data_IF_023698996252
#
_entry.id   IF_023698996252
#
_cell.length_a   1.000
_cell.length_b   1.000
_cell.length_c   1.000
_cell.angle_alpha   90.00
_cell.angle_beta   90.00
_cell.angle_gamma   90.00
#
_symmetry.space_group_name_H-M   'P 1'
#
loop_
_entity.id
_entity.type
_entity.pdbx_description
1 polymer ?
#
# COMPACT_ATOMS: atom_id res chain seq x y z
N UNK A 1 30.67 -17.31 15.75
CA UNK A 1 29.38 -17.44 15.16
C UNK A 1 28.95 -16.21 14.81
N UNK A 2 28.15 -15.24 13.78
CA UNK A 2 27.84 -14.61 13.04
C UNK A 2 26.54 -14.45 14.30
N UNK A 3 26.51 -12.90 14.22
CA UNK A 3 25.25 -12.45 14.65
C UNK A 3 24.29 -11.60 13.67
N UNK A 4 23.22 -12.22 13.66
CA UNK A 4 22.13 -11.47 12.50
C UNK A 4 21.28 -10.34 13.22
N UNK A 5 21.06 -9.23 13.30
CA UNK A 5 20.19 -8.71 13.59
C UNK A 5 18.99 -8.02 12.99
N UNK A 6 17.42 -8.29 13.30
CA UNK A 6 16.66 -8.46 12.50
C UNK A 6 15.64 -7.21 13.65
N UNK A 7 14.47 -6.54 12.63
CA UNK A 7 13.84 -5.60 13.09
C UNK A 7 12.44 -6.39 14.64
N UNK A 8 11.91 -7.97 13.77
CA UNK A 8 10.86 -8.31 14.27
C UNK A 8 11.57 -9.54 15.01
N UNK A 9 10.91 -10.13 16.36
CA UNK A 9 10.72 -11.64 16.47
C UNK A 9 10.04 -12.37 15.88
N UNK A 10 9.14 -12.42 15.11
CA UNK A 10 8.64 -13.42 14.47
C UNK A 10 9.68 -13.62 12.77
N UNK A 11 10.14 -12.52 12.52
CA UNK A 11 11.51 -12.57 11.56
C UNK A 11 12.45 -13.38 12.12
N UNK A 12 13.39 -12.94 13.12
CA UNK A 12 13.78 -13.73 14.10
C UNK A 12 13.70 -15.10 13.97
N UNK A 13 12.74 -15.60 14.56
CA UNK A 13 12.24 -17.32 13.98
C UNK A 13 12.23 -17.64 12.78
N UNK A 14 11.86 -16.93 11.82
CA UNK A 14 12.06 -17.90 10.42
C UNK A 14 13.52 -17.89 10.08
N UNK A 15 14.12 -16.63 10.18
CA UNK A 15 15.53 -16.93 9.77
C UNK A 15 16.49 -17.95 10.86
N UNK A 16 16.15 -18.50 11.82
CA UNK A 16 16.57 -19.46 12.57
C UNK A 16 16.07 -20.73 11.83
N UNK A 17 15.25 -20.88 10.95
CA UNK A 17 15.14 -22.55 10.43
C UNK A 17 15.71 -22.57 8.88
N UNK A 18 16.07 -21.63 8.38
CA UNK A 18 16.72 -21.05 7.03
C UNK A 18 18.13 -21.54 7.48
N UNK A 19 18.67 -20.64 8.56
CA UNK A 19 20.11 -20.79 9.01
C UNK A 19 20.81 -21.56 9.89
N UNK A 20 22.06 -22.19 9.57
CA UNK A 20 22.66 -22.79 10.23
C UNK A 20 23.29 -22.69 11.93
N UNK A 21 24.00 -23.25 12.59
CA UNK A 21 24.58 -22.99 13.77
C UNK A 21 25.55 -22.08 14.04
N UNK A 22 25.88 -21.95 13.01
CA UNK A 22 26.95 -20.80 12.85
C UNK A 22 26.60 -19.25 13.02
N UNK A 23 25.40 -19.28 12.90
CA UNK A 23 24.68 -17.96 13.20
C UNK A 23 23.76 -17.62 14.66
N UNK A 24 23.86 -16.82 15.35
CA UNK A 24 22.66 -15.99 15.87
C UNK A 24 22.01 -15.04 15.33
N UNK A 25 20.67 -15.32 15.66
CA UNK A 25 19.39 -14.50 15.21
C UNK A 25 18.86 -13.74 16.06
N UNK A 26 18.95 -12.64 16.28
CA UNK A 26 18.67 -11.37 17.57
C UNK A 26 17.23 -10.74 16.83
N UNK A 27 16.55 -10.18 17.45
CA UNK A 27 15.66 -9.12 17.05
C UNK A 27 16.01 -7.63 17.80
N UNK A 28 15.91 -6.26 16.98
CA UNK A 28 15.60 -4.87 17.81
C UNK A 28 14.46 -4.81 18.35
N UNK A 29 13.29 -5.45 17.90
CA UNK A 29 12.12 -4.87 17.89
C UNK A 29 11.57 -3.94 17.77
N UNK A 30 11.90 -3.41 16.81
CA UNK A 30 11.91 -1.80 16.10
C UNK A 30 12.84 -1.14 16.20
N UNK A 31 12.86 0.30 15.95
CA UNK A 31 13.53 1.38 16.39
C UNK A 31 13.90 1.45 17.91
N UNK A 32 15.26 1.18 18.02
CA UNK A 32 15.85 1.47 19.41
C UNK A 32 16.01 2.89 19.72
N UNK A 33 15.88 4.38 18.79
CA UNK A 33 16.49 5.39 19.13
C UNK A 33 15.13 5.96 18.87
N UNK A 34 14.76 7.25 19.22
CA UNK A 34 14.17 8.21 18.67
C UNK A 34 14.74 9.97 19.02
N UNK A 35 13.98 10.44 18.76
CA UNK A 35 14.18 12.18 19.26
C UNK A 35 13.33 12.33 20.61
N UNK A 36 13.94 13.15 21.50
CA UNK A 36 13.23 13.14 22.62
C UNK A 36 12.04 13.25 22.72
N UNK A 37 10.84 12.88 23.77
CA UNK A 37 9.42 12.97 23.62
C UNK A 37 8.98 14.14 24.26
N UNK A 38 10.01 15.11 24.89
CA UNK A 38 9.16 16.53 25.99
C UNK A 38 10.09 17.46 25.45
N UNK A 39 10.88 17.25 24.39
CA UNK A 39 11.46 18.53 23.37
C UNK A 39 12.08 18.55 22.16
N UNK A 40 12.53 19.11 21.17
CA UNK A 40 12.57 19.54 20.03
C UNK A 40 13.38 18.56 19.63
N UNK A 41 14.72 18.12 19.99
CA UNK A 41 15.53 17.40 20.13
C UNK A 41 16.05 17.38 18.87
N UNK A 42 16.11 18.95 17.96
CA UNK A 42 16.77 18.98 16.87
C UNK A 42 17.49 20.31 17.37
N UNK A 43 18.90 19.90 17.01
CA UNK A 43 20.14 21.77 16.90
C UNK A 43 20.00 21.95 15.46
N UNK A 44 20.00 23.48 15.34
CA UNK A 44 19.44 24.17 14.48
C UNK A 44 20.61 25.15 14.46
N UNK A 45 21.85 25.12 13.43
CA UNK A 45 22.66 25.95 13.47
C UNK A 45 21.99 26.78 12.19
N UNK A 46 22.28 27.80 12.51
CA UNK A 46 22.60 29.06 11.27
C UNK A 46 23.78 29.52 10.94
N UNK A 47 24.72 29.21 10.41
CA UNK A 47 25.48 29.58 9.75
C UNK A 47 25.47 29.98 8.06
N UNK A 48 26.81 29.56 7.30
CA UNK A 48 26.49 29.32 6.17
C UNK A 48 25.16 28.71 5.23
N UNK A 49 25.18 27.55 6.00
CA UNK A 49 23.53 26.57 5.81
C UNK A 49 23.24 26.25 6.54
N UNK A 50 21.77 25.71 7.07
CA UNK A 50 20.87 25.41 7.89
C UNK A 50 21.39 23.88 8.33
N UNK A 51 22.07 23.96 8.96
CA UNK A 51 22.39 22.52 9.94
C UNK A 51 21.32 22.44 10.84
N UNK A 52 20.34 21.12 10.62
CA UNK A 52 19.72 20.00 11.56
C UNK A 52 20.43 19.03 12.11
N UNK A 53 20.80 18.97 13.14
CA UNK A 53 21.60 18.12 13.59
C UNK A 53 20.76 17.29 14.95
N UNK A 54 20.29 16.36 14.40
CA UNK A 54 19.36 15.48 15.62
C UNK A 54 19.89 14.92 16.90
N UNK A 55 19.04 14.76 18.31
CA UNK A 55 19.50 14.37 19.31
C UNK A 55 19.00 12.99 19.60
N UNK A 56 19.55 12.15 19.21
CA UNK A 56 18.67 10.74 19.22
C UNK A 56 19.08 9.84 20.58
N UNK A 57 18.08 10.08 21.09
CA UNK A 57 17.68 9.05 22.56
C UNK A 57 17.40 7.84 22.64
N UNK A 58 18.35 7.40 23.04
CA UNK A 58 18.17 5.28 23.40
C UNK A 58 16.65 5.70 23.84
N UNK A 59 15.18 4.80 23.80
CA UNK A 59 13.92 4.73 24.27
C UNK A 59 14.19 4.33 25.33
N UNK A 60 13.34 4.21 26.39
CA UNK A 60 13.57 3.72 27.48
C UNK A 60 12.98 2.35 27.71
N UNK A 61 12.17 2.00 26.88
CA UNK A 61 11.27 0.51 26.87
C UNK A 61 12.54 -0.48 25.84
N UNK A 62 13.63 0.35 25.70
CA UNK A 62 14.67 -0.54 24.95
C UNK A 62 16.00 -0.82 25.33
N UNK A 63 16.51 0.06 26.81
CA UNK A 63 17.85 -0.64 27.26
C UNK A 63 18.12 -1.57 27.50
N UNK A 64 17.53 -2.33 27.96
CA UNK A 64 17.57 -3.74 27.76
C UNK A 64 17.99 -4.51 27.05
N UNK A 65 17.16 -4.18 25.57
CA UNK A 65 17.51 -4.60 24.52
C UNK A 65 19.06 -4.28 24.08
N UNK A 66 18.95 -3.04 24.08
CA UNK A 66 20.16 -2.50 23.61
C UNK A 66 21.65 -2.98 24.48
N UNK A 67 21.54 -3.38 25.74
CA UNK A 67 22.21 -4.08 26.60
C UNK A 67 22.69 -5.37 26.18
N UNK A 68 21.75 -6.11 25.92
CA UNK A 68 22.01 -7.58 25.24
C UNK A 68 22.51 -7.33 23.84
N UNK A 69 21.83 -6.71 23.12
CA UNK A 69 22.78 -6.38 21.54
C UNK A 69 24.32 -6.08 21.76
N UNK A 70 24.49 -5.32 22.49
CA UNK A 70 25.84 -4.62 22.77
C UNK A 70 26.76 -5.76 23.48
N UNK A 71 26.47 -6.59 24.23
CA UNK A 71 26.84 -8.03 24.50
C UNK A 71 27.31 -9.15 23.21
N UNK A 72 26.16 -9.71 23.08
CA UNK A 72 25.91 -10.45 21.31
C UNK A 72 26.92 -9.94 20.57
N UNK A 73 26.90 -8.55 19.86
CA UNK A 73 27.91 -8.09 19.36
C UNK A 73 29.01 -8.06 20.17
N UNK A 74 29.86 -8.14 20.99
CA UNK A 74 31.23 -8.62 21.39
C UNK A 74 31.84 -9.27 21.55
N UNK A 75 30.80 -10.85 21.21
CA UNK A 75 30.87 -12.41 21.55
C UNK A 75 30.80 -12.27 19.80
N UNK A 76 30.53 -12.21 19.05
CA UNK A 76 30.10 -12.09 17.27
C UNK A 76 31.48 -11.71 16.35
N UNK A 77 31.99 -12.56 15.61
CA UNK A 77 33.15 -12.18 14.62
C UNK A 77 32.59 -11.54 13.71
N UNK A 78 31.41 -11.63 13.03
CA UNK A 78 30.66 -10.89 12.09
C UNK A 78 28.99 -10.10 12.06
N UNK A 79 29.01 -8.88 12.14
CA UNK A 79 27.79 -8.63 12.29
C UNK A 79 27.13 -8.06 11.22
N UNK A 80 25.89 -9.03 10.66
CA UNK A 80 24.98 -8.72 9.59
C UNK A 80 23.57 -7.88 10.13
N UNK A 81 23.46 -6.62 9.36
CA UNK A 81 21.92 -6.51 9.99
C UNK A 81 21.07 -6.69 8.44
N UNK A 82 19.79 -7.14 8.49
CA UNK A 82 19.30 -7.85 7.84
C UNK A 82 17.90 -7.39 8.38
N UNK A 83 17.32 -6.05 8.35
CA UNK A 83 16.26 -5.36 8.60
C UNK A 83 15.80 -5.56 7.02
N UNK A 84 14.54 -4.93 7.45
CA UNK A 84 13.41 -4.78 5.94
C UNK A 84 14.22 -4.05 5.17
N UNK A 85 14.02 -4.07 3.28
CA UNK A 85 14.67 -3.00 2.27
C UNK A 85 13.83 -2.12 2.33
N UNK A 86 13.84 -1.35 2.94
CA UNK A 86 13.03 0.46 3.16
C UNK A 86 13.95 1.32 3.82
N UNK A 87 14.17 3.02 3.68
CA UNK A 87 14.31 3.68 4.39
C UNK A 87 14.22 3.59 6.07
N UNK A 88 13.48 2.72 6.55
CA UNK A 88 13.03 2.88 7.85
C UNK A 88 13.98 1.43 7.98
N UNK A 89 13.72 0.46 7.97
CA UNK A 89 15.05 -0.46 8.16
C UNK A 89 16.39 -0.13 7.60
N UNK A 90 16.63 0.95 7.15
CA UNK A 90 18.07 1.05 7.27
C UNK A 90 18.57 1.99 8.01
N UNK A 91 17.39 3.03 8.43
CA UNK A 91 17.50 3.80 9.79
C UNK A 91 17.59 3.12 10.92
N UNK A 92 16.85 1.42 11.02
CA UNK A 92 17.05 0.96 12.30
C UNK A 92 18.39 0.14 12.02
N UNK A 93 18.97 -0.12 10.80
CA UNK A 93 19.74 -0.44 10.98
C UNK A 93 21.42 0.05 11.41
N UNK A 94 21.43 1.46 10.72
CA UNK A 94 22.42 2.44 11.29
C UNK A 94 22.42 2.96 12.31
N UNK A 95 20.88 3.39 13.32
CA UNK A 95 20.88 3.22 14.80
C UNK A 95 21.69 2.10 15.37
N UNK A 96 21.22 0.95 14.83
CA UNK A 96 21.55 -0.37 15.73
C UNK A 96 23.34 -0.72 15.08
N UNK A 97 23.85 -0.06 14.62
CA UNK A 97 25.29 0.00 14.18
C UNK A 97 25.74 1.07 15.08
N UNK A 98 25.37 2.38 15.20
CA UNK A 98 25.86 3.34 16.17
C UNK A 98 25.59 2.68 17.36
N UNK A 99 24.61 2.17 18.20
CA UNK A 99 24.79 1.50 19.50
C UNK A 99 25.66 0.16 19.86
N UNK A 100 25.58 -0.58 19.34
CA UNK A 100 26.79 -1.71 19.33
C UNK A 100 28.22 -1.19 19.23
N UNK A 101 28.81 0.12 19.21
CA UNK A 101 29.62 0.78 18.71
C UNK A 101 30.94 -0.04 17.95
N UNK A 102 30.71 -0.54 16.83
CA UNK A 102 31.32 -1.42 15.89
C UNK A 102 30.90 -0.63 14.31
N UNK A 103 32.30 -0.57 13.70
CA UNK A 103 31.88 -0.06 12.48
C UNK A 103 32.11 -1.53 11.55
N UNK A 104 32.58 -2.09 11.60
CA UNK A 104 32.37 -3.51 10.73
C UNK A 104 30.88 -3.99 10.75
N UNK A 105 30.12 -4.00 10.38
CA UNK A 105 29.01 -4.65 10.39
C UNK A 105 28.60 -4.68 8.30
N UNK A 106 28.00 -5.56 8.18
CA UNK A 106 27.14 -5.30 6.49
C UNK A 106 25.66 -5.47 6.59
N UNK A 107 25.32 -4.98 5.41
CA UNK A 107 24.19 -5.02 5.42
C UNK A 107 23.35 -6.18 4.59
N UNK A 108 22.47 -6.56 5.02
CA UNK A 108 21.76 -7.52 3.81
C UNK A 108 20.33 -7.42 3.56
N UNK A 109 20.38 -7.29 2.19
CA UNK A 109 18.33 -6.79 2.28
C UNK A 109 17.99 -8.62 1.06
N UNK A 110 16.63 -8.59 1.61
CA UNK A 110 15.43 -9.74 1.23
C UNK A 110 14.51 -8.88 0.74
N UNK A 111 13.69 -8.84 -0.21
CA UNK A 111 12.46 -8.98 -0.16
C UNK A 111 11.05 -10.12 -0.63
N UNK A 112 11.81 -11.01 -0.08
CA UNK A 112 10.92 -12.63 0.84
C UNK A 112 12.16 -13.13 1.51
N UNK A 113 11.20 -13.80 2.31
CA UNK A 113 12.20 -14.71 3.60
C UNK A 113 11.89 -16.32 2.81
N UNK A 114 12.93 -16.69 1.98
CA UNK A 114 13.16 -18.13 1.94
C UNK A 114 14.46 -18.49 1.89
N UNK A 115 14.42 -19.47 1.57
CA UNK A 115 16.03 -20.10 1.93
C UNK A 115 17.02 -19.79 0.59
N UNK A 116 16.68 -19.67 -0.35
CA UNK A 116 17.03 -19.11 -1.25
C UNK A 116 17.98 -17.40 -1.20
N UNK A 117 16.85 -17.04 -1.08
CA UNK A 117 16.70 -15.37 -1.12
C UNK A 117 17.91 -14.92 -0.06
N UNK A 118 17.60 -15.91 1.27
CA UNK A 118 18.50 -15.63 2.47
C UNK A 118 19.90 -16.10 2.08
N UNK A 119 20.01 -16.74 1.57
CA UNK A 119 21.52 -17.68 1.02
C UNK A 119 22.15 -16.61 0.03
N UNK A 120 21.71 -16.59 -0.70
CA UNK A 120 22.10 -14.89 -1.70
C UNK A 120 22.68 -13.92 -0.99
N UNK A 121 21.56 -13.07 -0.34
CA UNK A 121 21.67 -12.12 0.33
C UNK A 121 23.08 -11.87 1.32
N UNK A 122 23.00 -12.98 1.95
CA UNK A 122 24.60 -13.31 2.79
C UNK A 122 25.73 -13.46 2.09
N UNK A 123 25.53 -14.30 0.79
CA UNK A 123 26.71 -14.46 -0.53
C UNK A 123 27.01 -12.99 -0.87
N UNK A 124 26.51 -11.89 -0.87
CA UNK A 124 26.64 -10.64 -1.59
C UNK A 124 26.26 -9.25 -0.25
N UNK A 125 26.91 -9.30 0.62
CA UNK A 125 26.62 -8.37 1.61
C UNK A 125 27.14 -6.84 1.04
N UNK A 126 26.40 -6.07 1.52
CA UNK A 126 26.58 -4.70 1.06
C UNK A 126 26.87 -3.70 2.01
N UNK A 127 27.09 -2.46 2.45
CA UNK A 127 27.03 -1.40 3.30
C UNK A 127 25.65 -0.81 3.60
N UNK A 128 25.69 -0.41 4.81
CA UNK A 128 24.45 1.06 4.64
C UNK A 128 24.08 2.28 4.04
N UNK A 129 23.40 2.10 3.31
CA UNK A 129 23.15 2.68 2.26
C UNK A 129 22.73 3.95 3.23
N UNK A 130 23.72 5.16 3.40
CA UNK A 130 23.91 6.31 4.23
C UNK A 130 22.88 7.34 3.37
N UNK A 131 22.33 7.46 1.70
CA UNK A 131 21.55 8.21 1.32
C UNK A 131 19.65 7.93 1.86
N UNK A 132 19.68 6.63 1.92
CA UNK A 132 18.44 6.17 2.29
C UNK A 132 17.90 7.00 4.39
N UNK A 133 19.38 6.73 4.61
CA UNK A 133 19.04 6.73 6.31
C UNK A 133 19.39 8.60 6.22
N UNK A 134 19.63 9.45 5.60
CA UNK A 134 19.40 10.75 5.26
C UNK A 134 17.96 11.02 4.87
N UNK A 135 17.95 10.53 4.15
CA UNK A 135 16.33 11.34 3.46
C UNK A 135 15.29 9.97 4.01
N UNK A 136 15.28 9.08 5.35
CA UNK A 136 14.58 9.01 6.23
C UNK A 136 14.60 9.70 7.72
N UNK A 137 15.46 10.44 8.13
CA UNK A 137 15.80 11.30 9.02
C UNK A 137 15.45 12.95 8.23
N UNK A 138 15.72 13.28 7.26
CA UNK A 138 15.39 14.13 6.87
C UNK A 138 13.61 14.53 7.17
N UNK A 139 13.09 13.45 6.86
CA UNK A 139 11.17 13.20 7.20
C UNK A 139 11.41 13.42 8.25
N UNK A 140 12.40 12.50 9.37
CA UNK A 140 11.80 12.69 10.68
C UNK A 140 11.92 14.01 11.20
N UNK A 141 13.17 15.03 11.19
CA UNK A 141 12.90 16.06 11.19
C UNK A 141 12.12 17.25 10.99
N UNK A 142 11.67 17.10 9.35
CA UNK A 142 10.91 17.59 9.19
C UNK A 142 9.31 17.36 9.73
N UNK A 143 8.71 16.37 9.98
CA UNK A 143 7.84 16.03 10.44
C UNK A 143 7.59 16.64 12.22
N UNK A 144 9.02 16.40 12.68
CA UNK A 144 9.25 16.85 14.15
C UNK A 144 8.97 19.04 14.04
N UNK A 145 9.75 19.32 14.10
CA UNK A 145 9.53 20.64 13.00
C UNK A 145 8.29 21.18 12.96
N UNK A 146 7.49 20.52 12.17
CA UNK A 146 5.98 21.25 11.67
C UNK A 146 5.04 20.93 12.95
N UNK A 147 5.12 19.36 13.58
CA UNK A 147 4.61 19.07 14.32
C UNK A 147 4.95 20.04 16.00
N UNK A 148 6.01 20.30 16.02
CA UNK A 148 6.24 21.19 17.41
C UNK A 148 5.99 23.06 17.07
N UNK A 149 6.24 23.16 16.42
CA UNK A 149 6.17 24.67 15.71
C UNK A 149 4.57 24.76 15.84
N UNK A 150 3.83 24.30 15.10
CA UNK A 150 2.32 24.19 14.88
C UNK A 150 1.52 24.07 16.03
N UNK A 151 1.57 23.12 16.53
CA UNK A 151 0.33 22.38 17.37
C UNK A 151 0.60 23.76 18.75
N UNK A 152 1.38 23.97 19.20
CA UNK A 152 0.80 25.04 20.24
C UNK A 152 0.10 26.17 19.32
N UNK A 153 -0.05 26.69 17.77
CA UNK A 153 -0.55 27.55 17.22
C UNK A 153 -2.30 26.87 17.74
N UNK A 154 -2.05 25.64 17.23
CA UNK A 154 -3.32 25.03 17.20
C UNK A 154 -4.15 25.16 18.65
N UNK A 155 -3.45 24.86 19.49
CA UNK A 155 -3.83 24.78 20.70
C UNK A 155 -4.00 26.58 21.24
N UNK A 156 -4.23 27.41 21.07
CA UNK A 156 -4.11 28.73 20.83
C UNK A 156 -5.46 29.20 20.21
N UNK A 157 -5.49 28.94 18.89
CA UNK A 157 -6.45 29.07 18.10
C UNK A 157 -8.25 28.14 18.08
N UNK A 158 -7.73 26.80 17.99
CA UNK A 158 -8.74 25.59 17.76
C UNK A 158 -9.01 25.04 19.39
N UNK A 159 -7.98 24.11 19.93
CA UNK A 159 -8.74 23.20 21.26
C UNK A 159 -7.39 22.97 21.48
N UNK A 160 -6.90 22.90 23.03
CA UNK A 160 -6.08 22.39 23.60
C UNK A 160 -5.49 21.02 23.27
N UNK A 161 -4.53 20.05 22.89
CA UNK A 161 -4.50 18.84 22.72
C UNK A 161 -4.58 18.23 21.25
N UNK A 162 -4.84 19.26 20.12
CA UNK A 162 -4.64 19.53 18.77
C UNK A 162 -3.18 18.90 18.24
N UNK A 163 -2.99 18.11 17.42
CA UNK A 163 -1.95 17.66 16.76
C UNK A 163 -1.88 18.26 15.50
N UNK A 164 -0.01 18.69 14.98
CA UNK A 164 -0.62 19.63 13.92
C UNK A 164 0.75 18.09 12.94
N UNK A 165 -0.21 17.43 11.69
CA UNK A 165 0.62 16.92 10.80
C UNK A 165 0.47 16.73 9.51
N UNK A 166 1.88 17.42 8.82
CA UNK A 166 1.80 17.56 7.40
C UNK A 166 1.34 17.32 6.59
N UNK A 167 1.46 15.49 6.37
CA UNK A 167 0.49 14.45 6.06
C UNK A 167 -0.67 14.79 6.16
N UNK A 168 -1.23 14.43 7.73
CA UNK A 168 -2.55 14.06 8.12
C UNK A 168 -3.17 15.62 8.02
N UNK A 169 -3.21 16.54 8.10
CA UNK A 169 -4.02 17.77 7.90
C UNK A 169 -3.92 17.89 6.28
N UNK A 170 -3.20 17.53 5.25
CA UNK A 170 -3.91 17.06 3.77
C UNK A 170 -5.01 16.67 3.30
N UNK A 171 -4.79 14.97 4.24
CA UNK A 171 -5.62 13.90 4.32
C UNK A 171 -6.97 14.11 4.69
N UNK A 172 -7.13 15.34 5.74
CA UNK A 172 -7.96 15.84 6.63
C UNK A 172 -8.80 16.75 5.50
N UNK A 173 -7.89 17.58 4.98
CA UNK A 173 -8.97 18.18 4.00
C UNK A 173 -9.25 17.99 2.86
N UNK A 174 -8.80 16.36 2.41
CA UNK A 174 -9.34 16.17 1.47
C UNK A 174 -11.28 15.53 1.30
N UNK A 175 -11.16 15.02 3.01
CA UNK A 175 -12.50 14.70 3.24
C UNK A 175 -13.33 15.78 3.86
N UNK A 176 -12.80 17.13 4.07
CA UNK A 176 -13.27 18.13 4.56
C UNK A 176 -13.79 18.84 3.05
N UNK A 177 -13.18 18.94 1.85
CA UNK A 177 -13.55 19.32 0.77
C UNK A 177 -14.42 18.64 0.15
N UNK A 178 -14.40 17.27 0.11
CA UNK A 178 -15.39 16.04 -0.16
C UNK A 178 -17.13 16.63 0.20
N UNK A 179 -17.11 16.72 1.58
CA UNK A 179 -18.13 16.90 2.66
C UNK A 179 -18.34 18.58 2.21
N UNK A 180 -17.80 19.79 2.10
CA UNK A 180 -18.10 20.63 1.48
C UNK A 180 -19.50 20.90 -0.02
N UNK A 181 -18.63 19.70 -0.72
CA UNK A 181 -18.97 19.37 -1.94
C UNK A 181 -20.43 18.87 -1.79
N UNK A 182 -20.72 17.72 -1.04
CA UNK A 182 -21.71 17.48 -0.51
C UNK A 182 -22.87 18.48 -0.15
N UNK A 183 -22.36 18.90 0.92
CA UNK A 183 -23.35 20.21 1.49
C UNK A 183 -23.72 21.09 0.60
N UNK A 184 -23.10 21.57 -0.57
CA UNK A 184 -22.73 22.49 -1.36
C UNK A 184 -24.15 21.67 -2.43
N UNK A 185 -24.03 20.85 -2.34
CA UNK A 185 -24.50 19.46 -3.15
C UNK A 185 -26.47 20.20 -3.51
N UNK A 186 -27.02 20.42 -4.59
CA UNK A 186 -28.44 20.69 -4.94
C UNK A 186 -28.83 19.79 -5.58
N UNK A 187 -29.97 18.51 -5.30
CA UNK A 187 -30.45 17.60 -5.94
C UNK A 187 -31.36 18.23 -7.28
N UNK A 188 -31.54 17.94 -8.19
CA UNK A 188 -32.26 17.75 -9.24
C UNK A 188 -32.88 16.65 -9.71
N UNK A 189 -34.25 17.10 -9.57
CA UNK A 189 -35.50 15.98 -9.80
C UNK A 189 -35.30 15.78 -11.58
N UNK A 190 -34.84 14.19 -11.58
CA UNK A 190 -35.34 13.88 -12.84
C UNK A 190 -35.65 12.14 -13.18
N UNK A 191 -36.55 11.86 -14.52
CA UNK A 191 -37.09 10.35 -14.42
C UNK A 191 -36.51 9.97 -15.67
N UNK A 192 -36.67 8.67 -15.29
CA UNK A 192 -36.26 7.65 -16.45
C UNK A 192 -37.21 6.64 -16.81
N UNK A 193 -37.84 6.53 -18.25
CA UNK A 193 -38.65 5.46 -18.32
C UNK A 193 -37.91 4.26 -18.81
N UNK A 194 -38.20 3.40 -18.20
CA UNK A 194 -37.78 2.39 -18.48
C UNK A 194 -39.53 1.00 -19.36
N UNK A 195 -39.16 0.25 -20.01
CA UNK A 195 -40.38 -0.22 -20.70
C UNK A 195 -39.61 -2.02 -20.78
N UNK A 196 -40.58 -2.74 -19.84
CA UNK A 196 -40.66 -4.20 -20.00
C UNK A 196 -40.73 -4.72 -21.47
N UNK A 197 -39.76 -5.14 -22.49
CA UNK A 197 -40.25 -5.51 -23.66
C UNK A 197 -39.91 -7.51 -23.73
N UNK A 198 -40.53 -7.69 -24.80
CA UNK A 198 -40.61 -9.25 -24.78
C UNK A 198 -40.55 -9.23 -26.23
N UNK A 199 -39.31 -10.24 -27.17
CA UNK A 199 -39.58 -10.69 -28.43
C UNK A 199 -40.89 -10.85 -28.98
N UNK A 200 -41.52 -10.25 -30.15
CA UNK A 200 -42.92 -10.83 -30.45
C UNK A 200 -42.43 -11.85 -32.17
N UNK A 201 -42.35 -13.01 -32.12
CA UNK A 201 -42.15 -14.02 -32.76
C UNK A 201 -43.02 -14.91 -33.52
N UNK A 202 -44.07 -14.25 -34.15
CA UNK A 202 -45.25 -14.81 -34.56
C UNK A 202 -45.99 -14.94 -33.28
N UNK A 203 -46.41 -13.90 -32.22
CA UNK A 203 -47.02 -14.48 -31.05
C UNK A 203 -46.70 -14.18 -29.71
N UNK A 204 -46.71 -14.48 -28.64
CA UNK A 204 -46.56 -14.49 -27.70
C UNK A 204 -46.42 -16.08 -27.30
N UNK A 205 -44.99 -16.22 -27.55
CA UNK A 205 -44.42 -17.77 -27.40
C UNK A 205 -44.18 -17.87 -25.91
N UNK A 206 -44.93 -18.69 -24.96
CA UNK A 206 -43.99 -19.41 -23.74
C UNK A 206 -42.54 -19.48 -24.01
N UNK A 207 -41.69 -18.72 -22.74
CA UNK A 207 -40.63 -18.88 -22.80
C UNK A 207 -39.52 -17.35 -22.94
N UNK A 208 -40.21 -17.32 -23.87
CA UNK A 208 -39.77 -15.97 -24.48
C UNK A 208 -39.24 -14.80 -23.14
N UNK A 209 -37.92 -14.05 -22.90
CA UNK A 209 -37.53 -13.94 -21.83
C UNK A 209 -37.87 -12.52 -22.21
N UNK A 210 -38.16 -11.73 -20.81
CA UNK A 210 -38.70 -9.35 -21.26
C UNK A 210 -37.39 -9.63 -20.36
N UNK A 211 -37.20 -8.53 -21.43
CA UNK A 211 -35.91 -7.09 -21.07
C UNK A 211 -36.52 -5.85 -20.66
N UNK A 212 -35.43 -5.25 -20.09
CA UNK A 212 -36.04 -3.60 -19.90
C UNK A 212 -35.06 -2.72 -20.67
N UNK A 213 -35.76 -2.53 -21.43
CA UNK A 213 -35.32 -1.21 -22.33
C UNK A 213 -35.21 0.52 -21.63
N UNK A 214 -34.39 1.42 -21.42
CA UNK A 214 -34.38 2.36 -20.81
C UNK A 214 -35.16 3.18 -22.47
N UNK A 215 -35.86 4.62 -22.14
CA UNK A 215 -36.06 5.84 -23.27
C UNK A 215 -34.48 6.60 -23.13
N UNK A 216 -33.81 6.12 -24.47
CA UNK A 216 -32.75 7.42 -24.37
C UNK A 216 -33.23 8.68 -25.58
N UNK A 217 -33.97 8.88 -26.13
CA UNK A 217 -33.88 9.49 -26.81
C UNK A 217 -35.69 10.06 -27.29
N UNK A 218 -36.06 11.05 -27.30
CA UNK A 218 -37.56 11.37 -27.83
C UNK A 218 -37.66 12.45 -29.25
N UNK A 219 -37.79 11.95 -30.11
CA UNK A 219 -38.05 12.48 -31.44
C UNK A 219 -36.18 12.96 -31.90
N UNK A 220 -35.31 12.20 -31.78
CA UNK A 220 -34.53 11.97 -32.20
C UNK A 220 -33.10 12.87 -31.64
N UNK A 221 -34.10 13.59 -30.27
CA UNK A 221 -32.93 14.23 -29.38
C UNK A 221 -33.15 13.73 -28.11
N UNK A 222 -31.96 14.37 -27.93
CA UNK A 222 -31.66 13.11 -25.95
C UNK A 222 -32.55 14.09 -25.17
N UNK A 223 -33.09 13.30 -24.12
CA UNK A 223 -34.57 12.97 -22.96
C UNK A 223 -33.32 13.81 -21.76
N UNK A 224 -34.06 14.99 -21.39
CA UNK A 224 -34.08 15.33 -19.85
C UNK A 224 -35.45 15.26 -19.28
N UNK A 225 -35.63 14.36 -18.62
CA UNK A 225 -37.65 14.14 -17.66
C UNK A 225 -37.19 14.71 -16.77
N UNK A 226 -37.36 16.23 -16.46
CA UNK A 226 -37.07 17.22 -15.33
C UNK A 226 -38.56 16.88 -14.53
N UNK A 227 -39.59 15.91 -14.46
CA UNK A 227 -40.99 16.41 -13.73
C UNK A 227 -41.94 14.77 -14.19
N UNK A 228 -42.04 14.86 -13.38
CA UNK A 228 -43.32 13.42 -13.46
C UNK A 228 -44.48 13.69 -14.33
N UNK A 229 -45.23 14.64 -14.22
CA UNK A 229 -46.30 15.12 -15.81
C UNK A 229 -45.43 15.16 -16.70
N UNK A 230 -44.10 15.32 -17.21
CA UNK A 230 -43.87 15.20 -18.45
C UNK A 230 -43.34 13.72 -18.64
N UNK A 231 -42.84 13.12 -17.53
CA UNK A 231 -42.94 11.37 -17.74
C UNK A 231 -44.27 10.64 -17.70
N UNK A 232 -45.08 11.07 -17.30
CA UNK A 232 -46.61 10.70 -17.44
C UNK A 232 -46.94 10.24 -18.43
N UNK A 233 -46.99 11.65 -18.82
CA UNK A 233 -47.47 12.10 -20.49
C UNK A 233 -46.73 11.17 -21.53
N UNK A 234 -45.45 10.69 -21.33
CA UNK A 234 -44.79 10.30 -22.21
C UNK A 234 -44.88 8.59 -22.62
N UNK A 235 -45.09 8.58 -21.08
CA UNK A 235 -45.75 7.25 -20.69
C UNK A 235 -47.28 6.74 -21.43
N UNK A 236 -48.45 7.76 -21.17
CA UNK A 236 -49.52 7.25 -21.86
C UNK A 236 -49.14 7.54 -23.48
N UNK A 237 -48.48 7.79 -24.34
CA UNK A 237 -48.05 7.81 -25.50
C UNK A 237 -47.36 6.42 -26.22
N UNK A 238 -46.24 5.97 -25.33
CA UNK A 238 -45.29 4.49 -25.35
C UNK A 238 -46.24 3.52 -24.71
N UNK A 239 -47.39 3.43 -23.99
CA UNK A 239 -48.17 2.15 -23.75
C UNK A 239 -49.25 1.96 -25.32
N UNK A 240 -49.28 3.14 -25.88
CA UNK A 240 -50.16 2.38 -27.23
C UNK A 240 -49.25 2.59 -28.21
N UNK A 241 -47.84 2.67 -28.25
CA UNK A 241 -46.79 2.41 -29.26
C UNK A 241 -46.49 0.98 -29.89
N UNK A 242 -46.03 0.98 -30.92
CA UNK A 242 -45.26 -0.48 -31.28
C UNK A 242 -44.47 -0.50 -31.40
N UNK A 243 -43.39 -1.13 -30.68
CA UNK A 243 -42.02 -1.15 -30.46
C UNK A 243 -41.52 -1.81 -31.54
N UNK A 244 -40.21 -1.29 -32.22
CA UNK A 244 -39.54 -2.53 -33.45
C UNK A 244 -38.16 -2.35 -32.70
N UNK A 245 -37.21 -2.91 -33.28
CA UNK A 245 -36.07 -3.13 -32.96
C UNK A 245 -35.20 -2.23 -34.11
N UNK A 246 -34.67 -1.09 -33.89
CA UNK A 246 -33.63 -0.20 -34.90
C UNK A 246 -32.60 -0.54 -35.24
N UNK A 247 -32.22 -1.06 -34.62
CA UNK A 247 -30.45 -1.42 -34.67
C UNK A 247 -30.42 -2.50 -33.45
N UNK A 248 -29.27 -3.50 -34.17
CA UNK A 248 -29.06 -4.52 -33.07
C UNK A 248 -26.89 -4.10 -33.55
N UNK A 249 -26.33 -3.80 -32.33
CA UNK A 249 -24.72 -3.79 -32.71
C UNK A 249 -24.21 -5.09 -31.74
N UNK A 250 -23.34 -5.70 -32.37
CA UNK A 250 -22.70 -7.02 -31.28
C UNK A 250 -20.95 -6.66 -31.29
N UNK A 251 -20.38 -6.36 -30.07
CA UNK A 251 -18.81 -6.05 -30.09
C UNK A 251 -18.82 -6.60 -29.14
N UNK A 252 -17.20 -7.78 -29.31
CA UNK A 252 -16.40 -8.04 -29.11
C UNK A 252 -15.57 -7.15 -27.77
N UNK A 253 -15.30 -7.61 -26.42
CA UNK A 253 -14.79 -6.68 -25.84
C UNK A 253 -13.29 -7.26 -25.42
N UNK A 254 -12.64 -6.87 -24.89
CA UNK A 254 -11.70 -7.89 -24.23
C UNK A 254 -11.17 -7.51 -23.69
N UNK A 255 -11.24 -7.69 -22.19
CA UNK A 255 -10.71 -7.35 -20.57
C UNK A 255 -9.60 -7.84 -20.48
N UNK A 256 -8.36 -6.87 -20.04
CA UNK A 256 -7.22 -7.88 -19.90
C UNK A 256 -7.34 -7.84 -18.12
N UNK A 257 -6.89 -8.79 -17.57
CA UNK A 257 -6.52 -9.23 -15.96
C UNK A 257 -5.70 -7.70 -15.06
N UNK A 258 -6.22 -7.35 -13.91
CA UNK A 258 -5.19 -6.43 -13.37
C UNK A 258 -4.22 -6.77 -12.94
N UNK A 259 -3.38 -5.62 -12.58
CA UNK A 259 -1.93 -6.23 -12.46
C UNK A 259 -1.66 -6.58 -10.99
N UNK A 260 -0.77 -6.91 -10.99
CA UNK A 260 -0.08 -7.78 -9.43
C UNK A 260 -0.34 -6.42 -8.56
N UNK A 261 -0.43 -7.26 -7.16
CA UNK A 261 -0.80 -6.04 -6.10
C UNK A 261 0.63 -5.62 -5.91
N UNK A 262 0.58 -3.91 -5.39
CA UNK A 262 1.31 -2.66 -4.90
C UNK A 262 0.58 -2.53 -3.46
N UNK A 263 0.92 -1.96 -2.53
CA UNK A 263 0.37 -2.04 -1.35
C UNK A 263 -0.51 -0.72 -1.46
N UNK A 264 -0.95 0.11 -1.88
CA UNK A 264 -1.77 0.80 -2.69
C UNK A 264 -2.98 -0.07 -2.86
N UNK A 265 -3.25 -0.74 -3.89
CA UNK A 265 -3.97 -1.98 -5.08
C UNK A 265 -4.75 -2.81 -3.90
N UNK A 266 -3.69 -3.65 -2.64
CA UNK A 266 -3.87 -4.66 -1.94
C UNK A 266 -4.46 -3.83 -1.22
N UNK A 267 -4.68 -2.76 -0.61
CA UNK A 267 -5.13 -1.88 0.42
C UNK A 267 -6.90 -1.63 -0.09
N UNK A 268 -7.04 -1.13 -1.25
CA UNK A 268 -8.53 -1.19 -1.95
C UNK A 268 -8.77 -2.41 -1.84
N UNK A 269 -8.10 -3.47 -2.80
CA UNK A 269 -9.08 -4.87 -2.83
C UNK A 269 -9.86 -5.53 -1.48
N UNK A 270 -8.73 -5.23 -0.28
CA UNK A 270 -8.94 -5.70 0.81
C UNK A 270 -10.08 -5.23 1.66
N UNK A 271 -10.03 -3.71 1.48
CA UNK A 271 -11.29 -3.17 1.87
C UNK A 271 -12.57 -3.30 1.09
N UNK A 272 -12.49 -3.51 0.25
CA UNK A 272 -13.90 -4.05 -0.98
C UNK A 272 -14.25 -5.35 -0.73
N UNK A 273 -13.21 -6.31 -0.78
CA UNK A 273 -13.49 -7.76 -0.63
C UNK A 273 -13.66 -8.10 0.56
N UNK A 274 -12.98 -7.63 1.89
CA UNK A 274 -12.48 -8.44 2.90
C UNK A 274 -13.18 -7.41 3.62
N UNK A 275 -13.53 -6.31 3.63
CA UNK A 275 -13.95 -5.32 5.02
C UNK A 275 -12.98 -4.94 5.60
N UNK A 276 -11.38 -5.63 5.51
CA UNK A 276 -10.37 -4.42 5.85
C UNK A 276 -9.91 -3.62 6.49
N UNK A 277 -9.99 -2.81 7.38
CA UNK A 277 -9.13 -1.28 7.73
C UNK A 277 -8.02 -1.61 6.87
N UNK A 278 -7.39 -0.24 6.14
CA UNK A 278 -5.88 -0.37 6.15
C UNK A 278 -4.76 -0.99 6.99
N UNK A 279 -5.30 -0.57 8.61
CA UNK A 279 -4.51 -1.08 9.94
C UNK A 279 -4.50 -2.24 9.87
N UNK A 280 -5.28 -3.02 9.40
CA UNK A 280 -5.35 -4.53 9.25
C UNK A 280 -5.10 -5.34 8.46
N UNK A 281 -5.54 -4.64 6.97
CA UNK A 281 -4.42 -5.18 5.94
C UNK A 281 -2.82 -5.56 5.90
N UNK A 282 -2.46 -4.25 6.71
CA UNK A 282 -1.00 -4.23 6.83
C UNK A 282 -0.49 -5.00 7.93
N UNK A 283 -1.21 -5.01 9.08
CA UNK A 283 -0.79 -6.11 10.09
C UNK A 283 -0.75 -7.45 9.61
N UNK A 284 -1.94 -8.20 8.65
CA UNK A 284 -2.02 -9.53 8.17
C UNK A 284 -0.51 -9.46 7.15
N UNK A 285 -0.84 -8.83 6.24
CA UNK A 285 0.72 -8.78 5.47
C UNK A 285 1.80 -8.84 5.79
N UNK A 286 2.58 -8.06 6.68
CA UNK A 286 3.24 -8.03 8.11
C UNK A 286 3.54 -9.51 7.83
N UNK A 287 2.30 -10.26 8.91
CA UNK A 287 2.37 -11.54 9.32
C UNK A 287 3.00 -12.76 8.38
N UNK A 288 2.69 -12.49 7.26
CA UNK A 288 2.41 -13.50 5.83
C UNK A 288 4.09 -12.96 5.50
N UNK A 289 4.28 -11.72 5.23
CA UNK A 289 6.00 -11.44 5.16
C UNK A 289 6.83 -12.16 5.86
N UNK A 290 6.71 -11.51 7.09
CA UNK A 290 7.52 -12.14 8.41
C UNK A 290 7.61 -13.97 8.74
N UNK A 291 6.89 -14.65 7.99
CA UNK A 291 6.34 -16.21 7.58
C UNK A 291 6.99 -16.40 6.11
N UNK A 292 7.06 -16.20 5.33
CA UNK A 292 7.93 -16.11 3.89
C UNK A 292 6.36 -16.57 3.21
N UNK A 293 5.31 -16.22 3.54
CA UNK A 293 4.09 -16.50 2.78
C UNK A 293 4.20 -15.67 1.37
N UNK A 294 4.33 -14.28 1.65
CA UNK A 294 4.49 -13.25 0.39
C UNK A 294 5.54 -12.54 0.46
N UNK A 295 5.83 -11.99 -0.91
CA UNK A 295 7.08 -11.00 -0.77
C UNK A 295 6.60 -9.25 -0.14
N UNK A 296 7.48 -8.50 0.00
CA UNK A 296 7.58 -7.51 0.74
C UNK A 296 6.21 -6.51 0.43
N UNK A 297 5.90 -6.53 1.57
CA UNK A 297 4.17 -5.62 0.92
C UNK A 297 4.02 -4.22 1.52
N UNK A 298 5.27 -3.67 1.29
CA UNK A 298 5.26 -2.21 1.44
C UNK A 298 6.07 -1.58 0.04
N UNK A 299 5.53 -1.97 -1.07
CA UNK A 299 5.95 -1.40 -2.83
C UNK A 299 5.15 -1.04 -3.53
N UNK A 300 5.38 -0.33 -4.30
CA UNK A 300 4.46 0.50 -5.04
C UNK A 300 5.48 -0.45 -6.86
N UNK A 301 6.01 -1.33 -6.59
CA UNK A 301 6.66 -1.87 -8.00
C UNK A 301 5.42 -3.05 -8.14
N UNK A 302 5.09 -3.14 -9.32
CA UNK A 302 4.70 -3.92 -10.28
C UNK A 302 5.45 -5.79 -10.86
N UNK A 303 6.41 -5.25 -10.41
CA UNK A 303 7.49 -6.20 -11.33
C UNK A 303 7.42 -7.40 -10.71
N UNK A 304 7.77 -8.90 -11.36
CA UNK A 304 7.16 -10.14 -10.66
C UNK A 304 8.51 -10.31 -11.20
N UNK A 305 9.60 -11.21 -10.45
CA UNK A 305 10.36 -12.15 -10.13
C UNK A 305 10.41 -13.06 -11.81
N UNK A 306 11.45 -13.64 -12.36
CA UNK A 306 11.07 -14.33 -13.07
C UNK A 306 10.92 -16.00 -13.24
N UNK A 307 10.99 -16.15 -11.77
CA UNK A 307 11.13 -17.53 -11.10
C UNK A 307 9.16 -17.65 -10.79
N UNK A 308 8.81 -16.40 -10.42
CA UNK A 308 7.26 -16.14 -9.97
C UNK A 308 6.87 -16.24 -11.32
N UNK A 309 7.46 -16.18 -12.60
CA UNK A 309 6.29 -15.75 -13.24
C UNK A 309 6.11 -17.07 -14.16
N UNK A 310 7.31 -17.89 -13.92
CA UNK A 310 7.54 -19.21 -13.95
C UNK A 310 6.56 -20.16 -13.85
N UNK A 311 6.24 -20.10 -12.12
CA UNK A 311 5.78 -20.91 -11.37
C UNK A 311 4.28 -20.64 -11.38
N UNK A 312 3.93 -19.16 -11.74
CA UNK A 312 2.34 -19.34 -11.90
C UNK A 312 2.04 -19.56 -13.18
N UNK A 313 2.92 -19.58 -14.61
CA UNK A 313 2.76 -20.09 -15.73
C UNK A 313 2.37 -21.34 -15.36
N UNK A 314 3.54 -22.38 -15.07
CA UNK A 314 3.19 -23.82 -14.51
C UNK A 314 1.85 -24.21 -13.74
N UNK A 315 1.73 -22.96 -12.69
CA UNK A 315 0.69 -23.04 -12.22
C UNK A 315 -0.55 -23.19 -12.66
N UNK A 316 -0.95 -22.13 -13.70
CA UNK A 316 -1.92 -21.66 -14.38
C UNK A 316 -2.29 -23.02 -15.57
N UNK A 317 -1.12 -23.66 -16.29
CA UNK A 317 -1.47 -24.89 -17.06
C UNK A 317 -2.16 -26.08 -16.38
N UNK A 318 -1.55 -26.66 -15.13
CA UNK A 318 -1.68 -27.76 -14.59
C UNK A 318 -3.25 -27.59 -14.20
N UNK A 319 -3.35 -26.30 -13.41
CA UNK A 319 -4.85 -26.17 -13.12
C UNK A 319 -5.60 -26.12 -13.80
N UNK A 320 -6.18 -24.97 -14.78
CA UNK A 320 -6.93 -24.45 -15.29
C UNK A 320 -6.92 -24.71 -16.98
N UNK A 321 -5.69 -25.44 -17.45
CA UNK A 321 -5.27 -25.75 -18.48
C UNK A 321 -4.67 -24.71 -19.90
N UNK A 322 -4.00 -25.08 -21.23
CA UNK A 322 -3.26 -24.20 -21.95
C UNK A 322 -4.25 -23.07 -22.27
N UNK A 323 -6.03 -23.04 -22.43
CA UNK A 323 -6.61 -21.95 -23.21
C UNK A 323 -6.85 -20.59 -21.90
N UNK A 324 -6.20 -20.87 -20.65
CA UNK A 324 -6.19 -20.13 -19.37
C UNK A 324 -4.89 -19.33 -19.39
N UNK A 325 -3.64 -19.79 -19.92
CA UNK A 325 -2.46 -19.45 -19.97
C UNK A 325 -2.33 -18.72 -21.51
N UNK A 326 -1.38 -17.37 -20.63
CA UNK A 326 -1.73 -16.11 -22.07
C UNK A 326 -0.20 -16.98 -22.78
N UNK A 327 -0.16 -16.45 -24.07
CA UNK A 327 1.00 -17.63 -24.53
C UNK A 327 2.11 -16.66 -24.29
N UNK A 328 2.33 -15.93 -24.37
CA UNK A 328 3.90 -14.76 -23.21
C UNK A 328 3.79 -14.18 -22.52
N UNK A 329 4.41 -14.36 -21.44
CA UNK A 329 4.95 -14.02 -19.95
C UNK A 329 4.18 -12.81 -20.08
N UNK A 330 3.65 -12.06 -18.81
CA UNK A 330 2.90 -10.68 -18.94
C UNK A 330 3.68 -10.04 -18.03
N UNK A 331 4.47 -8.96 -18.24
CA UNK A 331 5.18 -8.31 -17.23
C UNK A 331 4.37 -7.01 -17.27
N UNK A 332 5.04 -5.98 -16.07
CA UNK A 332 4.05 -4.61 -15.67
C UNK A 332 4.92 -3.38 -15.27
N UNK A 333 5.25 -2.97 -16.14
CA UNK A 333 5.91 -1.55 -15.88
C UNK A 333 5.31 -0.41 -14.53
N UNK A 334 6.40 -0.10 -14.07
CA UNK A 334 6.16 0.39 -12.55
C UNK A 334 6.23 1.74 -13.02
N UNK A 335 4.67 2.60 -12.89
CA UNK A 335 4.55 3.83 -13.43
C UNK A 335 5.53 4.94 -12.26
N UNK A 336 5.34 4.49 -10.76
CA UNK A 336 5.99 5.61 -10.16
C UNK A 336 7.78 6.12 -10.29
N UNK A 337 7.49 7.46 -10.42
CA UNK A 337 8.77 8.17 -10.21
C UNK A 337 9.59 8.29 -9.31
N UNK A 338 9.14 7.73 -8.23
CA UNK A 338 9.23 7.41 -6.84
C UNK A 338 9.94 5.84 -6.67
N UNK A 339 10.08 4.91 -7.04
CA UNK A 339 10.38 3.81 -6.94
C UNK A 339 11.57 3.54 -6.73
N UNK A 340 12.14 3.84 -5.40
CA UNK A 340 13.39 4.14 -4.94
C UNK A 340 13.74 3.08 -4.17
N UNK A 341 12.64 2.10 -3.67
CA UNK A 341 12.73 0.96 -2.70
C UNK A 341 11.80 0.10 -3.27
#
# INVERSE_FOLDING_TARGET
MNLVIVESPTKAKTLNNFLDKTYRVVSTMGHLRDLPEKSLGIKIKKEKQFDFTPEYLLLPKKKDIAQKLKQEAKKAKKIILATDPDREGEAIAWHTAFLIGKKDTVRVTFHEITKSAIEEALSHPGEINLSLVEAQQARRILDRLVGYKLSPLLWRKIRRGLSAGRVQSVAVRLIVEREREIEKFIPEEYWEIWAQLRRHVGGLKEGVPAFLAKLIKLNGQNLKIEKETQASQIVGELEKANYEVGQVEKKEVFQAPPPPFTTSTLQQKAVSRLSFSSRRTMRVAQTLYEKGLITYHRTDSLNLATVAVKNLRDFIQKNYGQNFLPDKPRFYKTKSKVAQE
#
